data_IF_422255577531
#
_entry.id   IF_422255577531
#
_cell.length_a   1.000
_cell.length_b   1.000
_cell.length_c   1.000
_cell.angle_alpha   90.00
_cell.angle_beta   90.00
_cell.angle_gamma   90.00
#
_symmetry.space_group_name_H-M   'P 1'
#
loop_
_entity.id
_entity.type
_entity.pdbx_description
1 polymer ?
#
# COMPACT_ATOMS: atom_id res chain seq x y z
N UNK A 1 29.26 16.65 -15.02
CA UNK A 1 28.57 16.85 -13.14
C UNK A 1 27.51 15.62 -13.34
N UNK A 2 27.84 14.27 -13.43
CA UNK A 2 26.77 13.66 -13.28
C UNK A 2 26.29 13.12 -11.54
N UNK A 3 24.81 13.82 -11.74
CA UNK A 3 24.26 13.89 -10.76
C UNK A 3 23.28 12.18 -10.37
N UNK A 4 24.76 11.99 -9.47
CA UNK A 4 24.34 10.47 -8.59
C UNK A 4 22.83 11.59 -7.64
N UNK A 5 21.83 10.79 -7.91
CA UNK A 5 20.28 10.85 -7.10
C UNK A 5 21.02 9.42 -6.40
N UNK A 6 21.33 9.73 -4.92
CA UNK A 6 21.58 8.30 -4.27
C UNK A 6 19.93 7.87 -4.32
N UNK A 7 19.44 7.03 -4.06
CA UNK A 7 18.44 6.20 -3.54
C UNK A 7 18.84 5.96 -2.13
N UNK A 8 19.52 6.08 -1.78
CA UNK A 8 20.02 6.40 0.24
C UNK A 8 19.49 7.58 0.90
N UNK A 9 18.91 8.60 0.04
CA UNK A 9 18.67 9.66 0.25
C UNK A 9 16.92 9.34 0.79
N UNK A 10 16.26 8.15 0.35
CA UNK A 10 15.31 8.15 0.30
C UNK A 10 14.76 6.98 1.84
N UNK A 11 16.21 6.72 2.07
CA UNK A 11 15.85 5.61 3.18
C UNK A 11 15.76 6.14 4.76
N UNK A 12 16.37 7.84 4.55
CA UNK A 12 16.80 8.42 6.06
C UNK A 12 15.72 9.19 6.97
N UNK A 13 14.35 9.36 6.05
CA UNK A 13 13.44 9.70 7.09
C UNK A 13 11.89 8.84 6.42
N UNK A 14 11.94 7.04 6.71
CA UNK A 14 9.94 6.96 6.37
C UNK A 14 9.45 7.28 7.54
N UNK A 15 8.65 8.51 7.95
CA UNK A 15 8.03 8.42 9.26
C UNK A 15 6.92 8.11 8.86
N UNK A 16 5.53 7.70 9.00
CA UNK A 16 4.35 7.84 8.55
C UNK A 16 3.69 8.90 8.99
N UNK A 17 3.41 10.38 9.09
CA UNK A 17 2.80 11.32 9.62
C UNK A 17 1.77 11.31 9.28
N UNK A 18 0.84 11.93 10.27
CA UNK A 18 -1.24 11.97 9.63
C UNK A 18 -1.25 13.49 9.77
N UNK A 19 -1.86 14.24 8.95
CA UNK A 19 -2.66 15.41 8.93
C UNK A 19 -4.02 15.12 8.30
N UNK A 20 -5.47 15.62 9.22
CA UNK A 20 -6.56 16.28 8.07
C UNK A 20 -6.60 17.48 8.21
N UNK A 21 -8.20 17.47 7.39
CA UNK A 21 -8.50 19.12 6.88
C UNK A 21 -10.02 19.25 7.09
N UNK A 22 -10.86 19.73 7.24
CA UNK A 22 -12.21 19.92 7.23
C UNK A 22 -12.76 21.27 6.50
N UNK A 23 -11.71 21.72 5.89
CA UNK A 23 -11.97 22.84 5.06
C UNK A 23 -11.22 22.99 3.85
N UNK A 24 -11.40 22.22 3.23
CA UNK A 24 -10.57 22.21 1.96
C UNK A 24 -9.07 22.26 1.90
N UNK A 25 -8.39 22.15 3.18
CA UNK A 25 -6.94 22.19 3.09
C UNK A 25 -6.48 23.55 3.71
N UNK A 26 -7.19 24.64 4.37
CA UNK A 26 -7.13 25.56 5.27
C UNK A 26 -6.69 25.35 6.78
N UNK A 27 -7.37 24.41 7.36
CA UNK A 27 -6.90 23.94 8.45
C UNK A 27 -6.54 22.59 8.58
N UNK A 28 -5.39 22.12 9.36
CA UNK A 28 -5.17 21.10 9.56
C UNK A 28 -4.94 20.80 11.19
N UNK A 29 -5.43 19.16 11.51
CA UNK A 29 -5.77 19.11 12.23
C UNK A 29 -4.98 17.78 12.37
N UNK A 30 -4.37 16.94 13.82
CA UNK A 30 -3.73 15.84 14.64
C UNK A 30 -5.31 15.18 14.56
N UNK A 31 -4.94 13.44 14.55
CA UNK A 31 -5.98 12.91 15.08
C UNK A 31 -6.65 12.73 16.26
N UNK A 32 -6.84 13.27 16.89
CA UNK A 32 -6.97 13.80 18.34
C UNK A 32 -7.84 15.17 17.97
N UNK A 33 -7.71 15.36 16.98
CA UNK A 33 -8.67 16.86 16.88
C UNK A 33 -7.83 18.30 17.21
N UNK A 34 -6.39 18.05 17.48
CA UNK A 34 -5.53 19.14 17.51
C UNK A 34 -5.00 20.02 16.30
N UNK A 35 -5.23 21.18 16.63
CA UNK A 35 -4.79 22.06 15.26
C UNK A 35 -3.08 22.09 15.19
N UNK A 36 -2.98 22.07 14.03
CA UNK A 36 -1.74 22.01 13.42
C UNK A 36 -1.71 23.85 13.78
N UNK A 37 0.05 24.11 14.11
CA UNK A 37 0.80 24.94 13.61
C UNK A 37 1.30 25.15 11.98
N UNK A 38 0.76 25.55 11.53
CA UNK A 38 1.43 25.45 9.83
C UNK A 38 2.78 26.54 9.87
N UNK A 39 3.69 25.85 9.47
CA UNK A 39 3.78 24.52 8.56
C UNK A 39 4.30 23.56 9.05
N UNK A 40 3.48 22.63 9.15
CA UNK A 40 3.54 21.23 9.51
C UNK A 40 5.44 20.59 9.31
N UNK A 41 5.87 20.59 10.58
CA UNK A 41 7.47 20.16 10.41
C UNK A 41 7.43 19.10 11.24
N UNK A 42 8.69 18.56 10.75
CA UNK A 42 8.94 16.83 11.98
C UNK A 42 9.20 17.33 13.31
N UNK A 43 9.31 18.24 13.74
CA UNK A 43 9.42 18.60 15.02
C UNK A 43 7.61 18.56 15.81
N UNK A 44 6.45 19.17 15.16
CA UNK A 44 5.08 19.36 15.35
C UNK A 44 4.60 18.25 14.78
N UNK A 45 4.74 17.30 13.61
CA UNK A 45 4.19 15.95 13.05
C UNK A 45 3.66 15.23 14.16
N UNK A 46 2.81 14.88 13.79
CA UNK A 46 1.86 13.51 14.84
C UNK A 46 2.11 12.26 14.05
N UNK A 47 3.17 11.82 15.05
CA UNK A 47 3.56 10.20 14.18
C UNK A 47 2.70 9.41 14.14
N UNK A 48 1.82 8.73 13.10
CA UNK A 48 0.98 7.81 12.61
C UNK A 48 1.65 6.53 12.96
N UNK A 49 2.84 6.53 12.37
CA UNK A 49 3.79 4.98 12.85
C UNK A 49 5.12 5.54 12.72
N UNK A 50 6.10 4.74 13.13
CA UNK A 50 7.67 5.21 13.24
C UNK A 50 8.05 3.61 12.27
N UNK A 51 8.22 3.77 11.47
CA UNK A 51 8.60 2.81 10.40
C UNK A 51 10.27 2.61 10.36
N UNK A 52 11.24 1.87 10.76
CA UNK A 52 12.13 1.72 11.07
C UNK A 52 13.18 2.03 10.17
N UNK A 53 14.07 2.56 9.72
CA UNK A 53 15.36 2.65 8.45
C UNK A 53 15.50 1.41 7.73
N UNK A 54 15.96 1.42 6.80
CA UNK A 54 16.45 0.44 6.12
C UNK A 54 15.80 -0.67 6.28
N UNK A 55 13.90 -0.54 6.21
CA UNK A 55 13.19 -1.31 6.47
C UNK A 55 12.39 -1.76 5.10
N UNK A 56 13.14 -1.62 3.65
CA UNK A 56 13.09 -2.20 2.18
C UNK A 56 11.49 -1.32 2.04
N UNK A 57 10.78 -0.47 2.53
CA UNK A 57 9.55 1.10 2.23
C UNK A 57 10.62 1.57 1.56
N UNK A 58 10.15 1.84 0.11
CA UNK A 58 10.22 2.59 -0.74
C UNK A 58 9.29 3.82 -1.22
N UNK A 59 7.95 3.54 -1.38
CA UNK A 59 7.02 4.02 -1.70
C UNK A 59 5.75 4.15 -0.86
N UNK A 60 5.23 5.32 -0.96
CA UNK A 60 3.70 5.72 -0.30
C UNK A 60 3.05 4.52 -0.63
N UNK A 61 1.92 3.98 0.05
CA UNK A 61 0.92 3.22 -0.05
C UNK A 61 -0.37 3.87 -0.07
N UNK A 62 -1.30 3.28 0.80
CA UNK A 62 -2.89 3.92 0.66
C UNK A 62 -3.10 4.22 1.89
N UNK A 63 -5.06 4.76 1.80
CA UNK A 63 -5.17 5.12 2.66
C UNK A 63 -6.88 5.36 2.65
N UNK A 64 -7.41 4.77 3.95
CA UNK A 64 -8.83 5.23 3.84
C UNK A 64 -9.15 5.39 5.24
N UNK A 65 -10.39 5.92 5.38
CA UNK A 65 -11.14 6.26 6.64
C UNK A 65 -12.30 5.40 6.89
N UNK A 66 -12.98 5.08 8.29
CA UNK A 66 -14.32 4.61 8.55
C UNK A 66 -15.41 5.51 8.71
N UNK A 67 -16.10 5.41 8.51
CA UNK A 67 -17.60 6.40 9.15
C UNK A 67 -17.06 7.58 9.98
N UNK A 68 -16.87 7.06 10.79
CA UNK A 68 -16.15 8.13 11.93
C UNK A 68 -14.79 9.08 11.24
N UNK A 69 -14.34 8.76 10.49
CA UNK A 69 -13.16 9.79 10.00
C UNK A 69 -11.87 9.11 10.05
N UNK A 70 -11.55 7.73 11.08
CA UNK A 70 -10.52 7.14 11.89
C UNK A 70 -9.72 6.50 10.64
N UNK A 71 -8.87 7.12 10.70
CA UNK A 71 -7.86 7.25 9.81
C UNK A 71 -7.29 5.22 9.33
N UNK A 72 -7.20 4.65 8.17
CA UNK A 72 -6.60 3.05 8.27
C UNK A 72 -5.43 3.35 6.81
N UNK A 73 -4.12 3.04 7.54
CA UNK A 73 -3.34 3.00 6.11
C UNK A 73 -2.34 1.57 5.78
N UNK A 74 -2.75 1.14 4.83
CA UNK A 74 -1.93 0.12 4.34
C UNK A 74 -0.96 0.42 3.70
N UNK A 75 0.48 -0.61 4.13
CA UNK A 75 1.46 -0.55 3.80
C UNK A 75 2.97 -1.91 4.04
N UNK A 76 3.77 -1.88 3.75
CA UNK A 76 4.54 -2.78 4.18
C UNK A 76 5.89 -2.42 4.66
N UNK A 77 6.61 -3.29 5.37
CA UNK A 77 7.98 -3.22 6.01
C UNK A 77 8.69 -4.60 6.76
N UNK A 78 10.06 -4.53 7.26
CA UNK A 78 10.64 -5.37 8.10
C UNK A 78 10.74 -4.55 9.43
N UNK A 79 10.51 -5.86 10.44
CA UNK A 79 10.83 -5.40 11.43
C UNK A 79 12.88 -5.74 11.69
N UNK A 80 12.80 -4.73 12.42
CA UNK A 80 14.52 -4.56 13.08
C UNK A 80 15.02 -5.38 13.07
N UNK A 81 14.92 -6.66 13.49
CA UNK A 81 15.24 -7.86 13.90
C UNK A 81 14.36 -9.01 12.66
N UNK A 82 14.11 -8.31 11.94
CA UNK A 82 13.84 -9.66 10.72
C UNK A 82 14.45 -9.02 9.01
N UNK A 83 14.54 -10.29 8.69
CA UNK A 83 14.96 -9.68 7.40
C UNK A 83 13.76 -9.79 5.84
N UNK A 84 12.40 -10.22 6.98
CA UNK A 84 11.24 -10.22 5.50
C UNK A 84 10.07 -9.15 6.03
N UNK A 85 9.96 -8.51 5.08
CA UNK A 85 9.31 -7.38 5.04
C UNK A 85 7.43 -7.90 4.74
N UNK A 86 7.01 -7.57 5.22
CA UNK A 86 5.40 -8.21 5.81
C UNK A 86 3.95 -7.06 5.51
N UNK A 87 3.23 -7.06 4.50
CA UNK A 87 2.34 -6.05 4.77
C UNK A 87 1.74 -6.51 5.91
N UNK A 88 1.52 -4.43 6.19
CA UNK A 88 1.26 -4.26 7.81
C UNK A 88 -0.24 -2.95 7.61
N UNK A 89 -0.84 -2.87 8.57
CA UNK A 89 -1.77 -1.73 8.72
C UNK A 89 -2.02 -0.94 9.93
N UNK A 90 -1.87 0.22 9.74
CA UNK A 90 -1.70 1.30 10.33
C UNK A 90 -3.05 1.53 10.82
N UNK A 91 -3.65 2.08 12.03
CA UNK A 91 -4.86 2.90 12.20
C UNK A 91 -5.32 3.29 13.50
N UNK A 92 -6.14 4.34 13.34
CA UNK A 92 -6.32 4.89 14.88
C UNK A 92 -7.44 4.43 14.68
N UNK A 93 -8.34 4.45 16.74
CA UNK A 93 -9.11 3.77 16.63
C UNK A 93 -9.98 5.06 17.60
N UNK A 94 -9.80 6.38 17.24
CA UNK A 94 -10.33 7.51 17.60
C UNK A 94 -9.51 7.94 19.24
N UNK A 95 -8.37 7.33 19.75
CA UNK A 95 -7.49 7.62 21.17
C UNK A 95 -5.82 7.90 20.49
N UNK A 96 -5.85 6.70 19.72
CA UNK A 96 -4.37 6.20 19.43
C UNK A 96 -3.78 5.29 18.38
N UNK A 97 -2.80 5.54 18.01
CA UNK A 97 -2.29 5.00 16.45
C UNK A 97 -1.80 3.73 17.19
N UNK A 98 -2.10 2.70 16.27
CA UNK A 98 -1.77 0.81 16.63
C UNK A 98 -1.27 0.66 15.04
N UNK A 99 -0.49 -0.75 15.24
CA UNK A 99 -0.47 -1.12 13.84
C UNK A 99 0.08 -2.67 14.04
N UNK A 100 -0.67 -3.57 13.18
CA UNK A 100 -0.47 -5.47 12.83
C UNK A 100 -0.22 -5.25 11.76
N UNK A 101 0.67 -6.71 11.62
CA UNK A 101 1.18 -7.14 10.34
C UNK A 101 -0.42 -8.08 9.83
N UNK A 102 -0.30 -7.90 8.33
CA UNK A 102 -1.54 -8.56 7.45
C UNK A 102 -1.05 -9.79 6.79
N UNK A 103 0.07 -9.75 6.38
CA UNK A 103 1.08 -11.19 6.01
C UNK A 103 1.77 -12.11 6.74
N UNK A 104 2.07 -13.23 6.44
CA UNK A 104 2.59 -14.44 6.80
C UNK A 104 3.74 -14.37 6.03
N UNK A 105 4.39 -13.35 5.19
CA UNK A 105 5.99 -14.05 4.51
C UNK A 105 6.97 -14.58 4.97
N UNK A 106 8.03 -15.73 4.38
CA UNK A 106 8.76 -16.28 4.54
C UNK A 106 10.04 -15.84 3.83
N UNK A 107 9.90 -15.03 2.76
CA UNK A 107 10.88 -14.86 1.71
C UNK A 107 11.38 -13.59 2.21
N UNK A 108 12.82 -13.26 2.25
CA UNK A 108 13.45 -11.93 2.09
C UNK A 108 13.82 -11.39 1.06
N UNK A 109 13.61 -10.43 0.94
CA UNK A 109 14.52 -9.66 0.22
C UNK A 109 15.03 -7.79 0.07
N UNK A 110 15.91 -7.33 -1.06
CA UNK A 110 16.58 -6.35 -0.67
C UNK A 110 16.45 -5.24 -1.61
N UNK A 111 15.97 -4.21 -1.46
CA UNK A 111 16.03 -3.15 -2.23
C UNK A 111 17.00 -1.68 -2.45
N UNK A 112 18.15 -2.31 -1.60
CA UNK A 112 19.15 -1.90 -1.96
C UNK A 112 20.04 -1.79 -3.48
N UNK A 113 20.91 -0.28 -3.76
CA UNK A 113 21.64 -0.69 -4.97
C UNK A 113 21.08 -0.07 -6.19
N UNK A 114 21.50 0.65 -7.36
CA UNK A 114 20.89 1.58 -7.66
C UNK A 114 19.80 0.77 -8.76
N UNK A 115 19.22 2.13 -9.86
CA UNK A 115 18.16 1.33 -11.05
C UNK A 115 16.65 1.38 -10.69
N UNK A 116 16.13 0.89 -11.25
CA UNK A 116 14.75 0.37 -11.26
C UNK A 116 14.68 -0.84 -10.53
N UNK A 117 13.97 -0.80 -9.23
CA UNK A 117 13.48 -2.52 -8.65
C UNK A 117 12.58 -3.27 -8.82
N UNK A 118 12.85 -4.29 -9.22
CA UNK A 118 11.34 -5.34 -9.26
C UNK A 118 11.52 -5.48 -7.74
N UNK A 119 10.01 -4.90 -7.29
CA UNK A 119 9.36 -5.40 -6.23
C UNK A 119 8.56 -6.70 -6.12
N UNK A 120 9.09 -7.17 -5.07
CA UNK A 120 8.40 -8.98 -4.49
C UNK A 120 6.71 -8.58 -4.53
N UNK A 121 6.71 -7.36 -3.27
CA UNK A 121 5.03 -6.99 -3.21
C UNK A 121 4.44 -5.74 -3.82
N UNK A 122 3.50 -5.66 -4.12
CA UNK A 122 2.57 -4.93 -4.64
C UNK A 122 2.40 -3.30 -3.38
N UNK A 123 2.28 -2.35 -3.48
CA UNK A 123 1.75 -1.82 -2.84
C UNK A 123 0.14 -1.62 -2.63
N UNK A 124 0.11 -2.06 -1.38
CA UNK A 124 -1.53 -2.18 -0.90
C UNK A 124 -2.66 -1.61 -1.25
N UNK A 125 -3.47 -1.34 -1.61
CA UNK A 125 -4.79 -1.19 -1.34
C UNK A 125 -5.56 -1.53 -0.19
N UNK A 126 -6.24 0.02 0.02
CA UNK A 126 -7.40 -0.63 1.61
C UNK A 126 -8.44 0.15 1.55
N UNK A 127 -9.69 -0.39 1.56
CA UNK A 127 -10.36 0.33 1.87
C UNK A 127 -11.46 -0.21 2.87
N UNK A 128 -12.18 0.42 4.03
CA UNK A 128 -13.01 0.33 5.06
C UNK A 128 -14.78 0.67 4.76
N UNK A 129 -15.27 -0.77 5.41
CA UNK A 129 -16.78 0.09 5.86
C UNK A 129 -17.00 -0.62 6.98
N UNK A 130 -17.94 0.12 7.66
CA UNK A 130 -18.93 -0.56 8.88
C UNK A 130 -17.83 -1.51 10.05
N UNK A 131 -16.48 -1.20 9.84
CA UNK A 131 -15.12 -1.61 10.95
C UNK A 131 -14.96 -2.95 9.98
N UNK A 132 -15.56 -3.50 8.79
CA UNK A 132 -14.92 -4.44 7.83
C UNK A 132 -13.55 -3.94 7.35
N UNK A 133 -12.40 -4.70 6.31
CA UNK A 133 -11.30 -3.90 6.09
C UNK A 133 -11.10 -4.78 4.73
N UNK A 134 -10.91 -4.49 4.01
CA UNK A 134 -10.55 -5.16 2.25
C UNK A 134 -9.60 -4.24 1.98
N UNK A 135 -8.04 -5.39 1.86
CA UNK A 135 -6.69 -5.23 2.06
C UNK A 135 -6.21 -5.70 0.72
N UNK A 136 -6.47 -5.00 -0.59
CA UNK A 136 -6.05 -5.88 -2.19
C UNK A 136 -4.54 -5.59 -2.46
N UNK A 137 -3.44 -6.80 -2.25
CA UNK A 137 -2.26 -6.73 -2.92
C UNK A 137 -1.90 -8.00 -3.71
N UNK A 138 -0.41 -7.68 -4.56
CA UNK A 138 -0.03 -8.87 -4.97
C UNK A 138 1.16 -9.13 -4.28
N UNK A 139 1.51 -10.37 -4.08
CA UNK A 139 2.50 -10.89 -3.80
C UNK A 139 3.42 -12.17 -4.52
N UNK A 140 4.57 -12.04 -4.59
CA UNK A 140 5.23 -13.19 -5.38
C UNK A 140 5.58 -14.55 -4.27
N UNK A 141 5.38 -14.53 -3.28
CA UNK A 141 4.72 -15.87 -2.10
C UNK A 141 3.63 -16.70 -2.82
N UNK A 142 2.67 -15.66 -3.39
CA UNK A 142 1.57 -15.76 -4.16
C UNK A 142 0.99 -16.31 -5.68
N UNK A 143 1.88 -16.40 -5.96
CA UNK A 143 2.50 -16.49 -7.42
C UNK A 143 2.22 -15.02 -8.01
N UNK A 144 2.46 -14.05 -7.24
CA UNK A 144 1.88 -12.57 -8.01
C UNK A 144 0.27 -12.52 -8.37
N UNK A 145 -0.34 -13.15 -7.65
CA UNK A 145 -2.17 -12.98 -8.52
C UNK A 145 -2.02 -11.92 -7.84
N UNK A 146 -3.82 -11.84 -7.82
CA UNK A 146 -4.04 -10.87 -6.76
C UNK A 146 -5.04 -10.80 -6.06
N UNK A 147 -4.65 -10.62 -5.01
CA UNK A 147 -4.85 -11.20 -3.70
C UNK A 147 -5.74 -9.78 -2.61
N UNK A 148 -6.72 -10.81 -2.01
CA UNK A 148 -7.33 -9.85 -0.57
C UNK A 148 -7.46 -10.43 0.69
N UNK A 149 -7.05 -9.82 1.02
CA UNK A 149 -7.05 -9.84 3.07
C UNK A 149 -8.23 -9.34 3.03
N UNK A 150 -9.26 -10.01 3.69
CA UNK A 150 -9.83 -9.47 4.61
C UNK A 150 -10.04 -9.69 6.34
N UNK A 151 -10.32 -8.88 6.84
CA UNK A 151 -10.75 -8.72 8.32
C UNK A 151 -12.43 -8.24 8.75
N UNK A 152 -12.97 -8.81 10.04
CA UNK A 152 -14.39 -7.76 10.21
C UNK A 152 -14.30 -6.76 11.66
N UNK A 153 -12.85 -7.24 11.88
CA UNK A 153 -12.55 -5.83 12.86
C UNK A 153 -10.67 -6.42 12.82
N UNK A 154 -10.00 -5.13 12.49
CA UNK A 154 -9.00 -4.98 12.69
C UNK A 154 -8.00 -5.15 14.30
N UNK A 155 -8.38 -5.15 15.53
CA UNK A 155 -7.61 -5.19 16.61
C UNK A 155 -7.69 -7.02 16.50
N UNK A 156 -9.08 -7.50 16.62
CA UNK A 156 -9.33 -8.99 17.53
C UNK A 156 -9.03 -9.94 16.16
N UNK A 157 -10.11 -10.07 15.19
CA UNK A 157 -10.04 -10.57 13.58
C UNK A 157 -9.34 -11.23 13.14
N UNK A 158 -8.37 -12.86 12.80
CA UNK A 158 -7.81 -13.26 12.11
C UNK A 158 -7.96 -12.38 10.83
N UNK A 159 -6.99 -12.29 9.82
CA UNK A 159 -6.82 -12.27 8.31
C UNK A 159 -7.33 -13.42 7.93
N UNK A 160 -8.74 -13.19 6.99
CA UNK A 160 -8.83 -14.26 6.10
C UNK A 160 -8.28 -14.06 4.24
N UNK A 161 -7.18 -14.38 3.70
CA UNK A 161 -6.60 -14.17 3.11
C UNK A 161 -6.83 -14.93 1.49
N UNK A 162 -7.28 -14.76 0.79
CA UNK A 162 -8.04 -15.67 -0.78
C UNK A 162 -7.01 -14.82 -1.87
N UNK A 163 -7.41 -15.61 -3.06
CA UNK A 163 -6.47 -15.51 -4.20
C UNK A 163 -7.49 -14.71 -5.08
N UNK A 164 -7.62 -13.44 -5.54
CA UNK A 164 -9.08 -13.00 -6.60
C UNK A 164 -8.78 -14.23 -7.76
N UNK A 165 -7.08 -13.87 -8.40
CA UNK A 165 -7.44 -14.68 -9.80
C UNK A 165 -6.58 -16.02 -9.36
N UNK A 166 -6.81 -16.69 -10.73
CA UNK A 166 -5.65 -18.04 -10.91
C UNK A 166 -4.19 -18.14 -11.55
N UNK A 167 -4.82 -16.64 -12.06
CA UNK A 167 -3.18 -16.42 -12.89
C UNK A 167 -2.20 -15.31 -12.10
N UNK A 168 -1.08 -15.01 -12.53
CA UNK A 168 0.10 -13.98 -12.41
C UNK A 168 -0.58 -12.93 -12.88
N UNK A 169 -0.45 -12.11 -12.42
CA UNK A 169 -0.61 -10.73 -12.78
C UNK A 169 0.95 -9.48 -12.87
N UNK A 170 1.80 -10.72 -12.60
CA UNK A 170 3.66 -9.91 -12.78
C UNK A 170 3.68 -8.70 -11.76
N UNK A 171 4.28 -7.84 -11.94
CA UNK A 171 4.41 -6.43 -11.64
C UNK A 171 3.09 -5.37 -10.52
N UNK A 172 2.09 -5.86 -11.44
CA UNK A 172 0.95 -5.27 -11.34
C UNK A 172 1.12 -4.40 -9.79
N UNK A 173 0.61 -3.30 -9.72
CA UNK A 173 0.25 -2.47 -8.90
C UNK A 173 -1.57 -2.15 -8.03
N UNK A 174 -2.31 -2.73 -7.41
CA UNK A 174 -3.53 -2.92 -7.43
C UNK A 174 -3.95 -1.46 -7.06
N UNK A 175 -5.26 -1.06 -7.88
CA UNK A 175 -6.06 0.15 -8.32
C UNK A 175 -8.08 -0.32 -8.02
N UNK A 176 -8.55 0.66 -8.03
CA UNK A 176 -10.00 0.40 -7.82
C UNK A 176 -10.87 1.67 -7.53
N UNK A 177 -11.88 1.23 -8.24
CA UNK A 177 -12.75 2.56 -8.18
C UNK A 177 -12.85 3.06 -7.22
N UNK A 178 -12.86 4.15 -6.60
CA UNK A 178 -13.02 4.77 -5.33
C UNK A 178 -14.39 5.45 -5.54
N UNK A 179 -15.13 5.87 -6.60
CA UNK A 179 -16.13 6.74 -6.68
C UNK A 179 -17.05 5.82 -6.28
N UNK A 180 -17.19 4.67 -7.81
CA UNK A 180 -18.37 3.56 -7.36
C UNK A 180 -17.86 2.14 -5.84
N UNK A 181 -16.54 2.54 -5.06
CA UNK A 181 -16.89 1.69 -4.00
C UNK A 181 -17.63 3.00 -2.58
N UNK A 182 -17.29 4.55 -2.72
CA UNK A 182 -18.21 5.59 -2.10
C UNK A 182 -19.52 5.59 -2.17
N UNK A 183 -19.71 5.39 -3.52
CA UNK A 183 -21.09 5.62 -4.01
C UNK A 183 -22.23 3.77 -3.91
N UNK A 184 -21.51 3.11 -3.93
CA UNK A 184 -22.67 1.79 -4.15
C UNK A 184 -21.73 0.91 -3.00
N UNK A 185 -20.78 1.02 -2.85
CA UNK A 185 -19.99 -0.14 -2.07
C UNK A 185 -19.39 -1.30 -2.93
N UNK A 186 -19.17 -0.86 -4.00
CA UNK A 186 -18.84 -1.83 -5.10
C UNK A 186 -17.56 -1.85 -5.18
N UNK A 187 -16.37 -2.96 -5.00
CA UNK A 187 -15.31 -3.00 -5.29
C UNK A 187 -14.95 -3.57 -6.63
N UNK A 188 -14.27 -2.70 -6.95
CA UNK A 188 -14.00 -2.98 -8.68
C UNK A 188 -12.34 -2.98 -8.82
N UNK A 189 -12.15 -4.04 -9.09
CA UNK A 189 -10.60 -3.92 -9.53
C UNK A 189 -10.40 -3.43 -11.02
N UNK A 190 -9.16 -2.54 -11.25
CA UNK A 190 -8.74 -2.71 -13.01
C UNK A 190 -7.29 -3.64 -12.51
N UNK A 191 -7.18 -4.51 -13.50
CA UNK A 191 -5.99 -6.10 -13.18
C UNK A 191 -5.84 -5.70 -14.90
N UNK A 192 -4.39 -6.17 -14.76
CA UNK A 192 -3.82 -6.05 -15.93
C UNK A 192 -2.02 -6.88 -15.28
N UNK A 193 -1.91 -7.89 -16.51
CA UNK A 193 -0.65 -8.27 -16.60
C UNK A 193 0.96 -7.30 -16.60
N UNK A 194 1.07 -7.01 -15.41
CA UNK A 194 1.99 -6.31 -15.90
C UNK A 194 3.80 -6.64 -15.71
N UNK A 195 5.13 -5.84 -16.41
CA UNK A 195 6.29 -6.33 -16.41
C UNK A 195 6.91 -5.45 -16.14
N UNK A 196 7.97 -5.75 -15.18
CA UNK A 196 9.01 -4.27 -14.70
C UNK A 196 10.91 -4.82 -14.59
N UNK A 197 11.33 -3.86 -15.10
CA UNK A 197 12.51 -4.43 -15.20
C UNK A 197 13.22 -4.42 -13.48
N UNK A 198 14.43 -5.00 -13.72
CA UNK A 198 14.74 -4.99 -12.57
C UNK A 198 16.80 -4.24 -13.13
N UNK A 199 16.83 -3.46 -11.84
CA UNK A 199 18.45 -2.63 -11.86
C UNK A 199 18.49 -1.91 -13.28
N UNK A 200 19.64 -1.80 -14.01
CA UNK A 200 20.21 -1.36 -15.13
C UNK A 200 19.83 -2.48 -16.15
N UNK A 201 19.46 -3.00 -16.28
CA UNK A 201 19.07 -4.15 -17.28
C UNK A 201 17.67 -3.89 -18.00
N UNK A 202 18.57 -3.65 -19.66
CA UNK A 202 17.41 -3.46 -20.31
C UNK A 202 16.40 -4.84 -20.74
N UNK A 203 15.19 -4.71 -20.49
CA UNK A 203 13.77 -5.79 -20.55
C UNK A 203 13.59 -5.96 -21.97
N UNK A 204 14.26 -6.15 -22.63
CA UNK A 204 13.62 -6.59 -23.99
C UNK A 204 12.24 -6.93 -23.92
N UNK A 205 11.31 -5.66 -23.78
CA UNK A 205 9.64 -6.28 -24.49
C UNK A 205 9.46 -6.51 -25.44
N UNK A 206 9.08 -7.99 -25.63
CA UNK A 206 8.54 -8.11 -27.09
C UNK A 206 6.98 -7.34 -26.94
N UNK A 207 6.87 -6.51 -27.98
CA UNK A 207 5.89 -5.94 -28.28
C UNK A 207 4.71 -7.19 -29.11
N UNK A 208 4.06 -7.46 -28.25
CA UNK A 208 2.87 -8.14 -28.54
C UNK A 208 2.02 -6.69 -28.77
N UNK A 209 2.11 -6.82 -30.47
CA UNK A 209 0.92 -6.45 -30.91
C UNK A 209 -0.06 -7.25 -30.13
N UNK A 210 -1.39 -7.03 -29.86
CA UNK A 210 -2.29 -7.39 -29.75
C UNK A 210 -2.99 -6.82 -30.26
N UNK A 211 -3.63 -6.94 -31.47
CA UNK A 211 -4.70 -7.09 -32.72
C UNK A 211 -5.61 -8.19 -32.41
N UNK A 212 -6.04 -7.97 -31.25
CA UNK A 212 -7.51 -8.52 -31.27
C UNK A 212 -8.30 -8.21 -29.21
N UNK A 213 -9.57 -7.16 -29.73
CA UNK A 213 -10.03 -7.17 -28.74
C UNK A 213 -9.89 -7.19 -27.30
N UNK A 214 -9.42 -6.23 -26.79
CA UNK A 214 -9.46 -5.77 -25.58
C UNK A 214 -10.32 -5.01 -24.88
N UNK A 215 -11.89 -5.66 -25.32
CA UNK A 215 -13.35 -5.39 -25.43
C UNK A 215 -13.62 -6.52 -23.92
N UNK A 216 -13.00 -7.50 -23.57
CA UNK A 216 -13.65 -8.79 -23.37
C UNK A 216 -13.06 -9.13 -22.28
N UNK A 217 -12.45 -8.84 -21.54
CA UNK A 217 -11.87 -8.99 -20.26
C UNK A 217 -11.89 -8.06 -19.11
N UNK A 218 -13.22 -7.79 -18.94
CA UNK A 218 -13.99 -7.40 -17.73
C UNK A 218 -14.11 -8.43 -16.77
N UNK A 219 -13.13 -8.51 -15.72
CA UNK A 219 -13.77 -9.72 -14.85
C UNK A 219 -15.03 -8.78 -14.13
N UNK A 220 -16.30 -9.26 -14.13
CA UNK A 220 -17.34 -9.13 -13.32
C UNK A 220 -17.40 -9.85 -12.35
N UNK A 221 -17.59 -9.35 -11.15
CA UNK A 221 -17.56 -10.72 -9.82
C UNK A 221 -19.40 -10.06 -9.31
N UNK A 222 -20.17 -10.51 -10.03
CA UNK A 222 -21.25 -10.45 -9.19
C UNK A 222 -21.75 -10.75 -7.91
#
# INVERSE_FOLDING_TARGET
STRKESSAASDVYKRQCYARSFDNGVTWYKANGKKYDLPIRLGNAEYACRIPQNSELINQTSMSADAGGNPYIASYWRDPDSDVPQYRIVWHDGQMWYSRQVSGRTTPFSLKGGGTKMIPMARPRIVVDGGEIFYVFRDEERGSKVSLAHATDVANSKWSISDLTDFTVGAWEPSHDTELWKSRKRLHLFVQHAKQGDGERVVEFACLLYTSDAADDSLRVD
#
